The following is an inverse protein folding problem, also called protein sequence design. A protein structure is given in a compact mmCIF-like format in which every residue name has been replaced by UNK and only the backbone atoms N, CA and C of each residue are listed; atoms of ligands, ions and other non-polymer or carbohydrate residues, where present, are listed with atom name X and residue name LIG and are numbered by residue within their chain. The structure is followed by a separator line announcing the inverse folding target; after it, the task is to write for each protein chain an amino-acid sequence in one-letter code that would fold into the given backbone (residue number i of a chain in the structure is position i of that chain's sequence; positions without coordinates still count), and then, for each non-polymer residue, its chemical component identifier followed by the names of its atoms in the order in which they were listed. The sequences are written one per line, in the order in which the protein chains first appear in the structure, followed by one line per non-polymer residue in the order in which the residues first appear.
data_IF_187928613186
#
_entry.id   IF_187928613186
#
_cell.length_a   1.000
_cell.length_b   1.000
_cell.length_c   1.000
_cell.angle_alpha   90.00
_cell.angle_beta   90.00
_cell.angle_gamma   90.00
#
_symmetry.space_group_name_H-M   'P 1'
#
loop_
_entity.id
_entity.type
_entity.pdbx_description
1 polymer ?
#
# COMPACT_ATOMS: atom_id res chain seq x y z
N UNK A 1 -11.97 3.36 22.68
CA UNK A 1 -11.93 3.64 21.51
C UNK A 1 -10.58 3.88 21.41
N UNK A 2 -9.49 2.59 21.00
CA UNK A 2 -8.25 2.79 20.67
C UNK A 2 -7.49 3.53 19.27
N UNK A 3 -6.86 4.44 19.19
CA UNK A 3 -6.79 5.35 17.50
C UNK A 3 -5.17 5.87 17.98
N UNK A 4 -4.03 5.93 16.57
CA UNK A 4 -2.77 6.17 16.77
C UNK A 4 -2.08 5.47 17.96
N UNK A 5 -2.07 4.28 17.78
CA UNK A 5 -1.96 3.52 19.36
C UNK A 5 0.03 2.88 18.78
N UNK A 6 1.06 3.93 19.30
CA UNK A 6 2.42 4.02 18.95
C UNK A 6 3.41 3.29 20.41
N UNK A 7 4.60 2.62 19.98
CA UNK A 7 5.31 2.32 21.54
C UNK A 7 5.99 3.73 22.18
N UNK A 8 5.81 3.93 23.29
CA UNK A 8 6.30 5.27 23.82
C UNK A 8 7.88 5.35 23.24
N UNK A 9 8.17 6.76 23.11
CA UNK A 9 9.20 7.34 22.16
C UNK A 9 9.82 7.24 20.45
N UNK A 10 8.22 5.86 20.33
CA UNK A 10 8.11 6.52 18.75
C UNK A 10 7.03 7.41 18.23
N UNK A 11 7.08 7.82 16.52
CA UNK A 11 6.12 8.68 16.25
C UNK A 11 5.10 7.42 15.08
N UNK A 12 3.98 8.16 15.72
CA UNK A 12 2.91 7.14 14.63
C UNK A 12 2.67 8.16 13.68
N UNK A 13 2.84 7.57 11.99
CA UNK A 13 3.01 7.95 10.91
C UNK A 13 1.66 7.33 10.27
N UNK A 14 0.67 8.06 9.18
CA UNK A 14 -0.28 7.69 8.70
C UNK A 14 -0.57 8.47 7.03
N UNK A 15 -0.46 7.98 5.92
CA UNK A 15 -0.90 9.16 5.13
C UNK A 15 -2.32 8.42 4.68
N UNK A 16 -3.07 7.54 4.42
CA UNK A 16 -3.81 6.97 4.53
C UNK A 16 -4.72 8.00 4.84
N UNK A 17 -6.48 7.81 4.05
CA UNK A 17 -7.80 8.82 4.95
C UNK A 17 -8.40 7.64 6.12
N UNK A 18 -8.05 8.24 7.06
CA UNK A 18 -8.65 7.75 7.90
C UNK A 18 -9.87 8.46 8.60
N UNK A 19 -11.71 7.67 8.64
CA UNK A 19 -12.24 8.81 9.07
C UNK A 19 -12.77 8.35 10.86
N UNK A 20 -13.09 8.96 11.36
CA UNK A 20 -12.95 8.56 13.03
C UNK A 20 -14.22 9.54 13.36
N UNK A 21 -15.70 8.27 13.93
CA UNK A 21 -16.99 9.21 14.43
C UNK A 21 -16.52 9.55 15.86
N UNK A 22 -16.78 11.12 15.77
CA UNK A 22 -16.42 11.33 17.24
C UNK A 22 -17.75 11.67 17.87
N UNK A 23 -19.30 11.86 17.12
CA UNK A 23 -20.96 11.46 17.85
C UNK A 23 -21.77 10.66 16.25
N UNK A 24 -22.68 11.18 16.17
CA UNK A 24 -23.72 10.80 15.06
C UNK A 24 -23.35 11.70 13.99
N UNK A 25 -23.72 13.00 14.40
CA UNK A 25 -23.37 13.76 13.47
C UNK A 25 -21.99 14.46 13.55
N UNK A 26 -20.89 13.96 13.82
CA UNK A 26 -19.71 15.02 13.43
C UNK A 26 -18.50 13.50 13.19
N UNK A 27 -18.12 13.33 12.29
CA UNK A 27 -17.30 12.63 11.82
C UNK A 27 -15.51 13.54 11.45
N UNK A 28 -14.54 13.13 11.94
CA UNK A 28 -13.61 13.83 11.75
C UNK A 28 -12.60 13.18 10.92
N UNK A 29 -11.94 13.31 9.94
CA UNK A 29 -10.76 12.83 9.04
C UNK A 29 -9.71 13.42 8.96
N UNK A 30 -8.58 12.47 8.73
CA UNK A 30 -7.32 12.77 9.02
C UNK A 30 -6.57 11.94 8.03
N UNK A 31 -5.66 12.67 7.85
CA UNK A 31 -4.92 12.43 6.22
C UNK A 31 -3.40 13.20 6.77
N UNK A 32 -2.24 12.05 6.18
CA UNK A 32 -0.66 12.73 6.20
C UNK A 32 -0.56 13.03 7.56
N UNK A 33 -0.96 12.11 8.70
CA UNK A 33 -0.76 12.67 9.77
C UNK A 33 0.71 11.67 10.36
N UNK A 34 1.50 12.75 10.98
CA UNK A 34 2.48 12.54 12.00
C UNK A 34 2.41 12.92 13.18
N UNK A 35 2.45 11.98 14.41
CA UNK A 35 2.33 12.60 15.53
C UNK A 35 3.08 11.91 16.34
N UNK A 36 3.69 12.49 17.25
CA UNK A 36 4.45 11.98 18.66
C UNK A 36 4.31 12.46 20.10
N UNK A 37 4.10 11.22 21.04
CA UNK A 37 3.78 11.88 22.53
C UNK A 37 4.34 11.72 23.66
N UNK A 38 4.69 12.10 24.48
CA UNK A 38 5.27 11.96 25.77
C UNK A 38 6.70 11.88 25.77
N UNK A 39 7.40 10.96 24.74
CA UNK A 39 9.01 11.13 25.11
C UNK A 39 9.66 11.48 23.37
N UNK A 40 10.31 12.30 23.58
CA UNK A 40 11.22 12.60 22.56
C UNK A 40 12.61 12.90 23.06
N UNK A 41 13.45 12.77 22.02
CA UNK A 41 14.57 12.63 22.13
C UNK A 41 15.22 13.99 21.40
N UNK A 42 14.96 15.35 22.06
CA UNK A 42 15.87 16.06 21.24
C UNK A 42 14.10 17.24 20.63
N UNK A 43 14.60 17.69 19.94
CA UNK A 43 13.59 18.48 18.81
C UNK A 43 12.84 17.42 17.19
N UNK A 44 13.70 16.24 17.45
CA UNK A 44 12.97 14.98 16.28
C UNK A 44 12.45 14.41 16.66
N UNK A 45 11.41 13.93 15.56
CA UNK A 45 10.60 12.61 15.77
C UNK A 45 11.22 11.46 15.60
N UNK A 46 10.89 10.50 16.60
CA UNK A 46 11.48 8.82 16.90
C UNK A 46 11.18 7.93 16.54
N UNK A 47 11.49 7.09 16.16
CA UNK A 47 10.63 5.46 15.46
C UNK A 47 9.93 5.60 14.46
N UNK A 48 9.79 5.68 13.43
CA UNK A 48 8.38 5.62 12.56
C UNK A 48 7.28 4.23 12.84
N UNK A 49 6.59 4.52 13.14
CA UNK A 49 5.09 3.65 12.98
C UNK A 49 4.25 3.80 12.23
N UNK A 50 4.14 3.04 10.73
CA UNK A 50 3.11 3.24 10.29
C UNK A 50 2.08 2.58 10.63
N UNK A 51 0.82 3.26 9.92
CA UNK A 51 -0.43 2.72 9.89
C UNK A 51 -0.86 1.48 9.25
N UNK A 52 -1.25 0.40 9.49
CA UNK A 52 -2.00 -0.88 8.39
C UNK A 52 -2.33 -0.36 7.13
N UNK A 53 -3.20 0.97 7.41
CA UNK A 53 -3.95 1.41 6.68
C UNK A 53 -2.82 1.83 5.13
N UNK A 54 -2.32 2.02 4.72
CA UNK A 54 -0.64 2.62 4.11
C UNK A 54 -0.48 1.20 3.21
N UNK A 55 -0.45 0.23 3.71
CA UNK A 55 -0.15 -1.33 3.42
C UNK A 55 -1.28 -1.53 2.38
N UNK A 56 -2.67 -1.39 3.38
CA UNK A 56 -3.96 -1.91 2.56
C UNK A 56 -4.24 -1.03 1.28
N UNK A 57 -3.75 -0.07 0.79
CA UNK A 57 -3.74 0.18 -0.53
C UNK A 57 -2.22 0.12 -1.23
N UNK A 58 -1.13 0.09 -0.92
CA UNK A 58 -0.27 -0.75 -2.01
C UNK A 58 -0.64 -2.03 -1.95
N UNK A 59 -0.87 -2.89 -1.50
CA UNK A 59 -1.37 -4.12 -1.35
C UNK A 59 -1.64 -4.14 -2.80
N UNK A 60 -3.03 -4.14 -2.96
CA UNK A 60 -3.89 -4.52 -4.43
C UNK A 60 -3.11 -4.01 -5.42
N UNK A 61 -2.31 -2.89 -5.37
CA UNK A 61 -1.46 -1.94 -6.50
C UNK A 61 -0.43 -3.41 -7.06
N UNK A 62 0.23 -3.81 -6.13
CA UNK A 62 1.45 -4.44 -6.49
C UNK A 62 0.60 -5.66 -7.17
N UNK A 63 -0.65 -6.46 -6.60
CA UNK A 63 -0.56 -7.63 -7.11
C UNK A 63 -1.76 -7.15 -8.71
N UNK A 64 -1.95 -5.84 -9.10
CA UNK A 64 -2.30 -4.97 -10.23
C UNK A 64 -1.03 -5.30 -11.10
N UNK A 65 -0.08 -5.34 -11.03
CA UNK A 65 0.96 -4.49 -11.46
C UNK A 65 1.59 -6.23 -11.82
N UNK A 66 1.90 -7.22 -11.08
CA UNK A 66 2.22 -8.98 -11.53
C UNK A 66 1.35 -9.23 -12.36
N UNK A 67 -0.17 -9.23 -12.25
CA UNK A 67 -1.55 -9.66 -13.12
C UNK A 67 -1.10 -9.19 -15.04
N UNK A 68 -0.81 -8.04 -14.99
CA UNK A 68 -0.31 -7.46 -16.03
C UNK A 68 0.91 -7.87 -16.37
N UNK A 69 1.73 -8.28 -15.83
CA UNK A 69 3.03 -8.80 -16.40
C UNK A 69 2.98 -10.00 -17.00
N UNK A 70 2.24 -10.87 -15.83
CA UNK A 70 1.99 -12.42 -15.90
C UNK A 70 0.96 -12.50 -17.92
N UNK A 71 -0.01 -10.95 -17.96
CA UNK A 71 -0.81 -11.36 -19.10
C UNK A 71 -0.01 -10.96 -20.50
N UNK A 72 0.61 -9.96 -20.01
CA UNK A 72 1.97 -9.39 -21.06
C UNK A 72 2.89 -10.90 -21.66
N UNK A 73 3.03 -11.45 -20.43
CA UNK A 73 4.34 -12.34 -20.70
C UNK A 73 3.39 -13.84 -21.43
N UNK A 74 2.45 -13.63 -21.43
CA UNK A 74 1.50 -15.27 -21.98
C UNK A 74 0.82 -14.50 -23.45
N UNK A 75 0.74 -13.56 -23.20
CA UNK A 75 0.49 -12.79 -24.99
C UNK A 75 1.58 -13.18 -26.08
N UNK A 76 2.99 -12.82 -25.49
CA UNK A 76 4.08 -13.36 -25.68
C UNK A 76 4.40 -14.43 -26.46
N UNK A 77 4.44 -15.17 -25.44
CA UNK A 77 4.31 -16.79 -25.40
C UNK A 77 3.34 -16.94 -26.65
N UNK A 78 1.86 -16.95 -26.50
CA UNK A 78 1.40 -17.65 -27.44
C UNK A 78 1.78 -17.08 -28.43
N UNK A 79 1.88 -15.95 -29.08
CA UNK A 79 2.38 -15.35 -30.55
C UNK A 79 3.61 -15.95 -30.97
N UNK A 80 4.66 -16.23 -30.28
CA UNK A 80 6.21 -16.80 -30.09
C UNK A 80 5.34 -18.55 -30.60
N UNK A 81 4.17 -19.24 -29.93
CA UNK A 81 4.11 -20.50 -30.22
C UNK A 81 3.31 -20.32 -31.89
N UNK A 82 2.51 -19.66 -32.05
CA UNK A 82 2.01 -19.22 -33.33
C UNK A 82 2.76 -19.24 -34.36
N UNK A 83 3.80 -18.40 -34.50
CA UNK A 83 4.68 -18.28 -35.45
C UNK A 83 5.71 -19.50 -35.22
N UNK A 84 6.20 -20.71 -34.34
CA UNK A 84 6.91 -21.57 -34.79
C UNK A 84 5.82 -22.91 -35.25
N UNK A 85 5.22 -23.03 -35.22
CA UNK A 85 3.58 -24.22 -35.55
C UNK A 85 3.68 -23.32 -37.06
N UNK A 86 3.23 -22.40 -37.52
CA UNK A 86 3.55 -21.92 -38.58
C UNK A 86 4.54 -22.53 -39.72
N UNK A 87 5.90 -22.55 -38.97
CA UNK A 87 6.93 -22.46 -39.39
C UNK A 87 7.48 -24.07 -39.64
N UNK A 88 7.18 -25.16 -38.91
CA UNK A 88 6.84 -26.61 -38.93
C UNK A 88 6.03 -27.18 -40.00
N UNK A 89 5.20 -26.12 -40.89
CA UNK A 89 4.47 -26.81 -41.41
C UNK A 89 4.50 -26.52 -43.11
N UNK A 90 5.73 -26.31 -43.29
CA UNK A 90 6.66 -26.28 -45.06
C UNK A 90 6.64 -27.67 -45.24
N UNK A 91 5.97 -28.81 -45.66
CA UNK A 91 6.27 -30.07 -46.49
C UNK A 91 5.52 -29.32 -48.00
#
# INVERSE_FOLDING_TARGET
MMMFETVVGHSFKCVSEQSIQLSAQLQMKTMNIHLQAFDFEGDSFGIVDECLSDYTVVLPVVGIIVVVLCVVGLGIYKIRQRRQSSAYQRI
#
